data_IF_139865355422
#
_entry.id   IF_139865355422
#
_cell.length_a   1.000
_cell.length_b   1.000
_cell.length_c   1.000
_cell.angle_alpha   90.00
_cell.angle_beta   90.00
_cell.angle_gamma   90.00
#
_symmetry.space_group_name_H-M   'P 1'
#
loop_
_entity.id
_entity.type
_entity.pdbx_description
1 polymer ?
#
# COMPACT_ATOMS: atom_id res chain seq x y z
N UNK A 1 29.03 -29.28 -2.17
CA UNK A 1 29.61 -28.56 -1.20
C UNK A 1 30.37 -27.37 -1.28
N UNK A 2 30.67 -26.38 -2.25
CA UNK A 2 31.51 -25.28 -2.63
C UNK A 2 31.02 -23.87 -1.57
N UNK A 3 32.40 -24.18 -0.62
CA UNK A 3 32.06 -22.62 0.37
C UNK A 3 32.11 -21.24 -0.62
N UNK A 4 31.20 -20.82 -0.55
CA UNK A 4 30.82 -19.07 -1.35
C UNK A 4 32.00 -18.88 -0.93
N UNK A 5 32.81 -18.47 -1.84
CA UNK A 5 34.13 -17.72 -1.62
C UNK A 5 32.86 -16.66 -1.98
N UNK A 6 32.98 -15.46 -1.06
CA UNK A 6 32.03 -13.80 -0.82
C UNK A 6 33.24 -12.98 -2.13
N UNK A 7 32.20 -12.58 -2.65
CA UNK A 7 32.61 -11.43 -3.87
C UNK A 7 33.14 -10.49 -3.63
N UNK A 8 34.57 -10.39 -4.00
CA UNK A 8 35.88 -9.60 -3.22
C UNK A 8 36.02 -8.63 -4.48
N UNK A 9 35.99 -8.91 -5.46
CA UNK A 9 36.10 -8.28 -6.59
C UNK A 9 35.16 -7.28 -7.44
N UNK A 10 35.21 -6.41 -8.20
CA UNK A 10 34.52 -6.58 -9.45
C UNK A 10 34.38 -6.86 -10.43
N UNK A 11 35.23 -8.13 -10.69
CA UNK A 11 35.22 -8.72 -11.59
C UNK A 11 34.56 -10.22 -11.58
N UNK A 12 34.87 -10.37 -9.77
CA UNK A 12 33.40 -11.67 -9.20
C UNK A 12 32.28 -10.91 -9.72
N UNK A 13 31.68 -9.27 -8.89
CA UNK A 13 30.95 -9.02 -8.54
C UNK A 13 29.69 -8.98 -10.18
N UNK A 14 30.50 -8.80 -11.38
CA UNK A 14 29.99 -9.43 -12.73
C UNK A 14 29.41 -10.33 -13.14
N UNK A 15 30.87 -11.03 -12.94
CA UNK A 15 30.57 -12.52 -13.49
C UNK A 15 29.24 -13.27 -12.33
N UNK A 16 28.77 -13.03 -10.93
CA UNK A 16 28.15 -13.36 -10.48
C UNK A 16 26.66 -12.70 -10.60
N UNK A 17 26.73 -11.46 -10.99
CA UNK A 17 25.42 -10.59 -11.11
C UNK A 17 25.02 -10.03 -12.65
N UNK A 18 26.20 -10.30 -13.60
CA UNK A 18 25.93 -9.41 -14.51
C UNK A 18 24.70 -9.76 -15.67
N UNK A 19 24.18 -10.87 -15.42
CA UNK A 19 22.45 -10.90 -15.89
C UNK A 19 21.60 -10.09 -15.07
N UNK A 20 21.81 -10.06 -13.84
CA UNK A 20 20.99 -9.18 -12.92
C UNK A 20 20.90 -7.76 -13.12
N UNK A 21 22.12 -6.97 -13.44
CA UNK A 21 22.62 -5.57 -13.82
C UNK A 21 22.09 -5.40 -15.32
N UNK A 22 22.33 -6.26 -16.12
CA UNK A 22 21.76 -5.66 -17.36
C UNK A 22 20.04 -5.75 -17.66
N UNK A 23 19.21 -6.98 -16.65
CA UNK A 23 18.06 -7.14 -16.81
C UNK A 23 17.39 -5.85 -15.97
N UNK A 24 18.10 -5.27 -15.21
CA UNK A 24 17.52 -4.13 -14.35
C UNK A 24 17.71 -2.89 -14.91
N UNK A 25 18.74 -3.02 -16.39
CA UNK A 25 18.97 -1.80 -17.07
C UNK A 25 19.62 -0.60 -16.19
N UNK A 26 20.35 -1.35 -15.77
CA UNK A 26 21.30 -0.19 -14.59
C UNK A 26 22.81 -0.03 -15.71
N UNK A 27 22.97 1.40 -16.23
CA UNK A 27 23.72 1.77 -17.26
C UNK A 27 25.62 1.08 -16.52
N UNK A 28 26.15 -0.03 -17.76
CA UNK A 28 26.93 -0.27 -17.19
C UNK A 28 28.52 0.45 -16.86
N UNK A 29 28.45 1.65 -16.68
CA UNK A 29 29.02 3.38 -16.23
C UNK A 29 28.80 2.95 -14.62
N UNK A 30 27.83 2.71 -13.99
CA UNK A 30 27.65 2.56 -12.67
C UNK A 30 27.59 1.41 -12.21
N UNK A 31 28.04 0.16 -12.70
CA UNK A 31 28.20 -1.01 -12.50
C UNK A 31 28.96 -0.89 -11.24
N UNK A 32 30.50 -0.20 -11.50
CA UNK A 32 31.79 -0.58 -10.23
C UNK A 32 31.34 0.52 -9.32
N UNK A 33 30.56 1.58 -9.49
CA UNK A 33 30.03 2.65 -8.53
C UNK A 33 28.98 2.06 -7.46
N UNK A 34 28.36 0.90 -8.34
CA UNK A 34 27.17 0.39 -7.40
C UNK A 34 28.18 -1.06 -6.66
N UNK A 35 28.61 -1.65 -7.29
CA UNK A 35 29.76 -2.32 -6.21
C UNK A 35 30.29 -1.53 -5.16
N UNK A 36 31.06 -0.79 -5.43
CA UNK A 36 31.74 0.12 -4.41
C UNK A 36 30.70 -0.05 -3.46
N UNK A 37 29.49 1.33 -3.58
CA UNK A 37 28.32 1.31 -2.55
C UNK A 37 27.70 -0.22 -1.76
N UNK A 38 27.66 -0.92 -2.65
CA UNK A 38 27.29 -2.23 -1.84
C UNK A 38 28.30 -2.89 -0.83
N UNK A 39 29.57 -3.01 -1.31
CA UNK A 39 31.05 -3.51 -0.45
C UNK A 39 30.97 -2.20 0.52
N UNK A 40 30.65 -0.71 0.67
CA UNK A 40 31.13 -0.24 1.79
C UNK A 40 29.48 -0.06 1.97
N UNK A 41 28.25 -0.82 1.83
CA UNK A 41 27.24 -0.36 2.50
C UNK A 41 27.09 1.48 2.56
N UNK A 42 27.42 1.81 1.65
CA UNK A 42 27.28 3.69 1.49
C UNK A 42 25.42 3.96 0.99
N UNK A 43 24.90 4.61 2.07
CA UNK A 43 23.51 5.12 1.98
C UNK A 43 23.99 6.73 1.65
N UNK A 44 24.26 7.20 0.38
CA UNK A 44 24.35 8.34 0.07
C UNK A 44 23.03 9.30 -0.65
N UNK A 45 22.42 8.63 -0.74
CA UNK A 45 21.11 9.26 -1.05
C UNK A 45 20.41 10.58 -0.39
N UNK A 46 20.64 10.92 0.89
CA UNK A 46 20.89 11.87 1.19
C UNK A 46 20.94 13.36 1.03
N UNK A 47 22.01 13.13 0.23
CA UNK A 47 23.30 13.77 0.12
C UNK A 47 22.76 14.86 -1.23
N UNK A 48 21.65 13.95 -2.05
CA UNK A 48 21.05 14.73 -2.94
C UNK A 48 19.63 14.58 -3.15
N UNK A 49 18.97 13.89 -2.13
CA UNK A 49 17.33 14.02 -1.95
C UNK A 49 16.98 14.26 -0.44
N UNK A 50 15.79 15.42 -0.37
CA UNK A 50 15.34 15.28 1.12
C UNK A 50 13.62 14.82 0.76
N UNK A 51 12.90 14.44 1.82
CA UNK A 51 11.62 14.18 1.89
C UNK A 51 10.96 15.04 2.84
N UNK A 52 10.16 15.79 2.12
CA UNK A 52 9.38 17.11 2.57
C UNK A 52 7.84 16.56 2.27
N UNK A 53 7.21 17.20 3.76
CA UNK A 53 5.65 17.11 3.82
C UNK A 53 5.11 17.75 2.91
N UNK A 54 4.06 17.53 2.65
CA UNK A 54 3.15 18.39 1.31
C UNK A 54 1.63 19.09 2.50
N UNK A 55 1.68 20.02 2.07
CA UNK A 55 0.36 20.85 3.29
C UNK A 55 -1.12 20.14 3.44
N UNK A 56 -1.50 19.12 2.85
CA UNK A 56 -2.02 18.27 3.42
C UNK A 56 -2.04 16.77 3.85
N UNK A 57 -0.92 16.82 4.35
CA UNK A 57 -0.31 15.97 5.22
C UNK A 57 0.11 14.21 5.20
N UNK A 58 -0.34 14.07 3.84
CA UNK A 58 -0.98 12.20 3.09
C UNK A 58 0.04 12.15 2.74
N UNK A 59 0.80 13.24 2.00
CA UNK A 59 1.80 12.68 0.93
C UNK A 59 3.47 13.35 1.19
N UNK A 60 4.24 12.51 0.96
CA UNK A 60 5.72 13.17 1.00
C UNK A 60 6.40 13.00 -0.24
N UNK A 61 6.87 14.73 -0.65
CA UNK A 61 7.62 14.78 -1.82
C UNK A 61 8.99 14.60 -1.52
N UNK A 62 9.50 13.38 -2.62
CA UNK A 62 10.66 13.16 -2.83
C UNK A 62 11.53 14.41 -3.54
N UNK A 63 12.38 15.71 -3.08
CA UNK A 63 13.20 17.35 -3.62
C UNK A 63 14.61 16.94 -3.93
N UNK A 64 15.44 16.83 -4.79
CA UNK A 64 16.34 17.64 -5.17
C UNK A 64 17.13 18.42 -4.39
N UNK A 65 17.71 18.41 -3.56
CA UNK A 65 18.62 19.28 -2.64
C UNK A 65 19.95 19.36 -3.64
N UNK A 66 20.86 18.76 -4.36
CA UNK A 66 21.80 18.93 -5.04
C UNK A 66 21.66 20.07 -5.96
N UNK A 67 23.08 20.51 -6.01
CA UNK A 67 22.97 21.63 -7.39
C UNK A 67 22.44 20.91 -8.93
N UNK A 68 23.00 19.99 -9.28
CA UNK A 68 22.70 19.25 -9.91
C UNK A 68 22.71 17.49 -10.28
N UNK A 69 21.34 16.82 -10.89
CA UNK A 69 21.55 15.37 -11.21
C UNK A 69 21.44 15.44 -12.64
N UNK A 70 22.79 14.61 -13.26
CA UNK A 70 23.01 14.68 -14.78
C UNK A 70 22.13 12.86 -14.96
N UNK A 71 21.89 13.02 -16.16
CA UNK A 71 21.32 11.21 -16.49
C UNK A 71 23.13 10.02 -16.51
N UNK A 72 22.46 9.32 -16.10
CA UNK A 72 22.90 8.32 -15.70
C UNK A 72 24.34 8.73 -14.87
N UNK A 73 24.50 9.46 -13.86
CA UNK A 73 25.44 10.33 -13.13
C UNK A 73 25.98 9.20 -11.84
N UNK A 74 24.61 8.54 -11.67
CA UNK A 74 24.85 7.97 -9.79
C UNK A 74 24.06 7.10 -10.16
N UNK A 75 24.16 6.03 -8.86
CA UNK A 75 23.48 4.89 -8.47
C UNK A 75 23.30 5.17 -6.36
N UNK A 76 21.89 4.80 -6.13
CA UNK A 76 21.66 5.09 -5.09
C UNK A 76 21.03 3.89 -4.39
N UNK A 77 21.99 3.17 -3.54
CA UNK A 77 21.27 2.23 -2.38
C UNK A 77 20.41 3.11 -1.61
N UNK A 78 18.94 1.90 -1.65
CA UNK A 78 17.67 1.93 -0.61
C UNK A 78 17.29 1.38 0.00
N UNK A 79 17.19 1.02 1.55
CA UNK A 79 17.29 -0.14 2.64
C UNK A 79 15.72 -0.37 2.08
N UNK A 80 15.18 -1.79 2.64
CA UNK A 80 14.22 -2.51 3.01
C UNK A 80 13.81 -2.01 4.46
N UNK A 81 13.06 -1.08 4.26
CA UNK A 81 12.31 0.03 6.00
C UNK A 81 11.30 -1.78 6.31
N UNK A 82 10.75 -2.39 5.88
CA UNK A 82 10.26 -3.41 5.98
C UNK A 82 10.54 -5.07 5.48
N UNK A 83 10.70 -6.10 5.17
CA UNK A 83 10.90 -7.11 4.56
C UNK A 83 9.80 -8.08 4.86
N UNK A 84 9.02 -8.88 3.84
CA UNK A 84 8.40 -9.01 4.53
C UNK A 84 7.38 -10.48 3.58
N UNK A 85 7.11 -11.24 3.81
CA UNK A 85 6.10 -11.99 2.75
C UNK A 85 4.70 -11.79 2.88
N UNK A 86 3.73 -11.67 1.74
CA UNK A 86 2.54 -10.75 2.15
C UNK A 86 1.69 -11.88 3.10
N UNK A 87 1.33 -13.30 3.22
CA UNK A 87 0.67 -14.09 4.11
C UNK A 87 1.50 -13.59 5.31
N UNK A 88 2.42 -13.24 5.61
CA UNK A 88 2.73 -12.95 7.45
C UNK A 88 2.79 -11.53 7.81
N UNK A 89 2.80 -10.66 6.71
CA UNK A 89 3.14 -9.09 6.77
C UNK A 89 1.88 -8.71 8.00
N UNK A 90 0.56 -9.21 7.81
CA UNK A 90 -0.48 -8.72 8.65
C UNK A 90 0.17 -9.44 10.54
N UNK A 91 0.13 -10.36 10.53
CA UNK A 91 0.84 -11.28 11.77
C UNK A 91 1.66 -10.54 11.93
N UNK A 92 2.82 -10.14 11.28
CA UNK A 92 4.26 -9.24 11.71
C UNK A 92 3.84 -7.77 11.94
N UNK A 93 3.11 -6.96 11.76
CA UNK A 93 2.41 -6.01 12.09
C UNK A 93 1.66 -6.48 13.00
N UNK A 94 0.90 -7.21 13.82
CA UNK A 94 0.35 -7.51 15.23
C UNK A 94 1.63 -8.12 16.01
N UNK A 95 2.15 -8.66 15.85
CA UNK A 95 3.52 -9.15 16.42
C UNK A 95 4.57 -9.20 16.92
N UNK A 96 4.78 -7.91 15.97
CA UNK A 96 6.65 -7.08 16.03
C UNK A 96 5.98 -5.83 16.92
N UNK A 97 6.85 -5.52 18.07
CA UNK A 97 6.08 -4.52 18.63
C UNK A 97 6.92 -3.10 18.20
N UNK A 98 5.91 -1.82 17.82
CA UNK A 98 6.20 -0.91 16.83
C UNK A 98 6.60 -0.90 15.83
N UNK A 99 6.36 -1.69 14.86
CA UNK A 99 6.16 -2.09 13.29
C UNK A 99 5.20 -1.38 12.78
N UNK A 100 4.17 -1.36 13.66
CA UNK A 100 2.48 -0.73 13.00
C UNK A 100 2.76 0.85 13.02
N UNK A 101 3.18 1.54 14.18
CA UNK A 101 3.51 2.75 14.22
C UNK A 101 4.62 3.43 13.31
N UNK A 102 5.74 2.33 13.06
CA UNK A 102 6.69 2.61 12.37
C UNK A 102 6.00 3.16 11.07
N UNK A 103 5.44 1.90 10.51
CA UNK A 103 4.99 1.97 8.79
C UNK A 103 3.76 2.96 9.26
N UNK A 104 2.99 3.21 9.87
CA UNK A 104 1.77 4.62 9.89
C UNK A 104 2.28 5.48 9.53
N UNK A 105 3.86 5.84 10.29
CA UNK A 105 4.08 6.84 10.25
C UNK A 105 5.05 6.93 9.07
N UNK A 106 5.57 5.87 8.17
CA UNK A 106 6.36 6.07 6.90
C UNK A 106 5.40 6.24 5.78
N UNK A 107 4.14 5.85 6.35
CA UNK A 107 3.36 5.63 5.14
C UNK A 107 2.03 7.14 5.31
N UNK A 108 2.56 7.82 6.39
CA UNK A 108 1.49 9.14 6.25
C UNK A 108 0.26 8.64 6.49
N UNK A 109 0.09 7.23 7.22
CA UNK A 109 -1.42 6.84 7.78
C UNK A 109 -1.39 7.41 9.43
N UNK A 110 -2.35 8.57 9.33
CA UNK A 110 -2.53 9.39 10.41
C UNK A 110 -2.58 7.96 11.50
N UNK A 111 -1.85 8.22 12.80
CA UNK A 111 -2.54 6.97 13.55
C UNK A 111 -3.35 7.94 14.84
N UNK A 112 -3.97 8.98 14.35
CA UNK A 112 -4.66 9.39 15.16
C UNK A 112 -6.15 9.38 14.18
N UNK A 113 -6.53 7.78 14.47
CA UNK A 113 -8.00 7.71 15.40
C UNK A 113 -8.60 8.24 16.00
N UNK A 114 -7.78 9.66 16.68
CA UNK A 114 -8.29 10.28 17.32
C UNK A 114 -8.27 11.56 17.35
N UNK A 115 -8.80 12.77 17.44
CA UNK A 115 -8.95 14.48 17.15
C UNK A 115 -8.63 14.57 15.38
N UNK A 116 -9.56 15.24 15.34
CA UNK A 116 -10.94 15.59 15.82
C UNK A 116 -12.22 15.78 15.54
N UNK A 117 -12.78 14.57 16.55
CA UNK A 117 -14.77 14.92 16.96
C UNK A 117 -14.18 15.16 18.26
N UNK A 118 -14.58 16.79 18.66
CA UNK A 118 -15.09 16.99 19.89
C UNK A 118 -15.27 15.43 20.65
N UNK A 119 -14.45 14.94 21.73
CA UNK A 119 -15.03 14.29 23.56
C UNK A 119 -16.26 15.22 23.75
N UNK A 120 -17.12 15.17 23.04
CA UNK A 120 -18.80 14.93 23.89
C UNK A 120 -18.89 13.18 24.64
N UNK A 121 -18.41 13.14 25.42
CA UNK A 121 -18.69 11.88 25.79
C UNK A 121 -19.89 10.84 24.68
N UNK A 122 -19.83 10.40 24.28
CA UNK A 122 -20.65 8.89 24.35
C UNK A 122 -19.91 7.88 23.95
N UNK A 123 -19.89 6.85 24.95
CA UNK A 123 -19.27 5.66 25.19
C UNK A 123 -19.91 4.77 23.58
N UNK A 124 -19.33 4.38 22.74
CA UNK A 124 -19.58 3.40 21.83
C UNK A 124 -18.26 3.57 20.58
N UNK A 125 -17.00 2.40 21.49
CA UNK A 125 -16.12 1.50 20.56
C UNK A 125 -16.73 0.61 19.84
N UNK A 126 -18.33 1.13 19.24
CA UNK A 126 -18.73 0.14 17.90
C UNK A 126 -19.08 0.25 16.41
N UNK A 127 -18.26 -0.59 16.06
CA UNK A 127 -18.11 -1.26 14.95
C UNK A 127 -18.75 -0.74 14.41
N UNK A 128 -18.48 0.34 13.69
CA UNK A 128 -19.27 1.02 12.33
C UNK A 128 -19.96 0.27 11.70
N UNK A 129 -21.33 -0.02 11.51
CA UNK A 129 -21.78 -0.62 10.50
C UNK A 129 -22.10 -0.32 9.18
N UNK A 130 -21.77 -1.72 8.04
CA UNK A 130 -21.52 -1.38 6.70
C UNK A 130 -22.44 -0.32 6.27
N UNK A 131 -23.55 0.30 6.46
CA UNK A 131 -24.74 1.18 5.94
C UNK A 131 -24.17 2.53 6.83
N UNK A 132 -23.73 2.41 7.92
CA UNK A 132 -22.87 3.94 8.13
C UNK A 132 -21.91 3.95 7.78
N UNK A 133 -20.68 3.42 7.45
CA UNK A 133 -19.54 3.40 6.55
C UNK A 133 -19.94 4.33 5.20
N UNK A 134 -20.80 3.61 4.75
CA UNK A 134 -21.36 3.96 3.32
C UNK A 134 -22.10 5.28 3.24
N UNK A 135 -22.43 5.45 4.25
CA UNK A 135 -23.31 6.76 4.14
C UNK A 135 -22.49 8.04 4.42
N UNK A 136 -21.65 8.07 5.37
CA UNK A 136 -20.27 8.55 5.51
C UNK A 136 -19.29 8.88 4.36
N UNK A 137 -18.89 7.73 3.71
CA UNK A 137 -18.53 7.93 2.34
C UNK A 137 -19.32 9.05 1.23
N UNK A 138 -20.18 8.12 1.41
CA UNK A 138 -21.54 9.03 0.52
C UNK A 138 -21.93 10.44 1.06
N UNK A 139 -21.66 11.24 1.85
CA UNK A 139 -21.16 12.64 2.07
C UNK A 139 -20.54 13.17 1.29
N UNK A 140 -19.24 12.62 2.03
CA UNK A 140 -17.83 13.04 1.06
C UNK A 140 -18.28 13.09 -0.20
N UNK A 141 -18.64 12.61 -0.65
CA UNK A 141 -19.30 12.12 -2.51
C UNK A 141 -20.32 13.43 -2.95
N UNK A 142 -21.25 13.79 -1.99
CA UNK A 142 -21.88 15.33 -1.99
C UNK A 142 -21.43 16.46 -1.84
N UNK A 143 -20.63 16.38 -0.51
CA UNK A 143 -19.85 17.55 -0.49
C UNK A 143 -18.10 17.53 -1.52
N UNK A 144 -17.88 17.27 -1.79
CA UNK A 144 -16.11 17.08 -2.59
C UNK A 144 -16.75 16.49 -4.37
N UNK A 145 -17.51 16.33 -4.46
CA UNK A 145 -17.84 15.58 -5.46
C UNK A 145 -17.53 14.07 -5.90
N UNK A 146 -17.77 13.50 -7.30
CA UNK A 146 -18.18 12.00 -7.39
C UNK A 146 -16.73 11.42 -7.62
N UNK A 147 -15.67 12.04 -7.36
CA UNK A 147 -14.71 11.41 -7.65
C UNK A 147 -13.62 11.63 -6.48
N UNK A 148 -14.62 12.10 -5.19
CA UNK A 148 -13.73 12.25 -3.79
C UNK A 148 -13.64 10.48 -3.48
N UNK A 149 -14.32 9.53 -3.67
CA UNK A 149 -14.30 8.37 -3.30
C UNK A 149 -13.62 7.35 -4.49
N UNK A 150 -12.77 6.80 -4.09
CA UNK A 150 -12.00 6.22 -5.35
C UNK A 150 -11.76 4.51 -4.74
N UNK A 151 -11.74 4.74 -3.10
CA UNK A 151 -11.26 3.56 -2.67
C UNK A 151 -12.57 3.54 -1.56
N UNK A 152 -13.12 2.00 -1.54
CA UNK A 152 -14.15 1.95 -0.33
C UNK A 152 -13.77 0.56 0.12
N UNK A 153 -13.46 0.73 1.57
CA UNK A 153 -13.08 -0.50 2.64
C UNK A 153 -14.62 -1.13 3.53
N UNK A 154 -15.41 -2.35 3.40
CA UNK A 154 -16.12 -2.48 3.87
C UNK A 154 -15.14 -3.79 4.14
N UNK A 155 -14.55 -3.79 5.43
CA UNK A 155 -14.21 -5.45 5.89
C UNK A 155 -14.50 -5.82 7.46
N UNK A 156 -15.03 -6.84 7.26
CA UNK A 156 -15.13 -7.14 8.70
C UNK A 156 -16.70 -6.94 9.39
N UNK A 157 -17.40 -6.24 8.75
CA UNK A 157 -18.48 -5.77 8.80
C UNK A 157 -19.81 -6.09 8.97
N UNK A 158 -19.76 -7.78 8.68
CA UNK A 158 -20.60 -8.65 8.59
C UNK A 158 -21.74 -8.72 7.35
N UNK A 159 -20.92 -8.13 6.17
CA UNK A 159 -22.20 -7.83 4.89
C UNK A 159 -22.97 -9.50 4.41
N UNK A 160 -23.85 -9.45 4.36
CA UNK A 160 -24.31 -10.73 3.65
C UNK A 160 -24.73 -10.32 2.07
N UNK A 161 -25.35 -11.36 1.77
CA UNK A 161 -25.89 -11.39 0.31
C UNK A 161 -26.77 -10.23 0.04
N UNK A 162 -28.25 -10.30 0.61
CA UNK A 162 -28.90 -9.44 0.53
C UNK A 162 -28.63 -7.87 1.01
N UNK A 163 -27.62 -7.53 1.96
CA UNK A 163 -26.46 -6.13 2.35
C UNK A 163 -26.44 -5.82 1.61
N UNK A 164 -25.51 -6.76 0.82
CA UNK A 164 -24.36 -6.13 -0.34
C UNK A 164 -25.34 -5.87 -1.41
N UNK A 165 -26.73 -6.06 -1.68
CA UNK A 165 -27.71 -5.39 -2.90
C UNK A 165 -27.87 -4.35 -2.41
N UNK A 166 -28.81 -4.10 -1.07
CA UNK A 166 -29.24 -3.30 -0.56
C UNK A 166 -28.83 -1.82 -0.18
N UNK A 167 -27.41 -1.81 -0.43
CA UNK A 167 -26.37 -0.71 -0.43
C UNK A 167 -26.37 0.10 -1.37
N UNK A 168 -26.28 -0.36 -2.51
CA UNK A 168 -26.26 0.22 -4.14
C UNK A 168 -25.20 0.88 -3.96
N UNK A 169 -24.69 0.09 -3.77
CA UNK A 169 -22.57 0.79 -3.98
C UNK A 169 -22.70 1.37 -5.56
N UNK A 170 -23.07 0.55 -6.33
CA UNK A 170 -22.41 1.45 -8.06
C UNK A 170 -23.58 2.51 -8.41
N UNK A 171 -24.54 2.76 -7.69
CA UNK A 171 -25.07 4.17 -7.82
C UNK A 171 -24.59 5.38 -7.15
N UNK A 172 -24.10 5.09 -5.90
CA UNK A 172 -23.68 5.55 -4.63
C UNK A 172 -22.08 6.23 -4.89
N UNK A 173 -21.14 5.27 -5.21
CA UNK A 173 -19.98 5.36 -6.04
C UNK A 173 -19.53 4.93 -7.29
N UNK A 174 -20.18 5.54 -8.62
CA UNK A 174 -20.05 5.31 -9.97
C UNK A 174 -18.86 5.14 -10.20
N UNK A 175 -17.57 5.88 -10.00
CA UNK A 175 -16.08 5.89 -10.08
C UNK A 175 -15.44 5.30 -8.98
N UNK A 176 -15.53 4.09 -8.75
CA UNK A 176 -15.34 3.25 -7.54
C UNK A 176 -14.12 2.78 -8.39
N UNK A 177 -12.88 2.70 -8.11
CA UNK A 177 -12.22 2.14 -8.62
C UNK A 177 -11.42 0.92 -7.76
N UNK A 178 -11.56 0.80 -6.52
CA UNK A 178 -10.97 0.05 -5.65
C UNK A 178 -12.40 -0.31 -4.57
N UNK A 179 -12.34 -1.88 -4.20
CA UNK A 179 -13.38 -2.16 -3.30
C UNK A 179 -13.18 -3.45 -2.36
N UNK A 180 -13.16 -3.16 -1.42
CA UNK A 180 -13.05 -4.15 -0.41
C UNK A 180 -13.89 -5.08 0.19
N UNK A 181 -14.14 -6.30 0.26
CA UNK A 181 -15.50 -6.74 0.82
C UNK A 181 -14.96 -8.04 1.46
N UNK A 182 -13.41 -7.41 2.01
CA UNK A 182 -12.79 -9.09 2.55
C UNK A 182 -13.28 -9.62 4.14
N UNK A 183 -13.11 -10.57 4.11
CA UNK A 183 -14.14 -11.05 5.81
C UNK A 183 -15.69 -10.86 5.91
N UNK A 184 -16.16 -10.73 5.02
CA UNK A 184 -18.14 -10.69 5.23
C UNK A 184 -18.56 -11.84 5.16
N UNK A 185 -19.87 -11.95 4.89
CA UNK A 185 -20.96 -12.92 5.33
C UNK A 185 -21.15 -13.43 4.01
N UNK A 186 -20.56 -13.08 2.55
CA UNK A 186 -20.92 -13.22 1.38
C UNK A 186 -21.06 -14.88 0.93
N UNK A 187 -22.28 -15.82 0.54
CA UNK A 187 -22.20 -16.82 0.09
C UNK A 187 -22.40 -17.11 -1.59
N UNK A 188 -23.21 -15.44 -1.96
CA UNK A 188 -23.61 -16.34 -3.20
C UNK A 188 -22.54 -15.63 -4.39
N UNK A 189 -21.78 -16.08 -5.11
CA UNK A 189 -20.63 -15.34 -6.28
C UNK A 189 -21.73 -14.63 -7.15
N UNK A 190 -22.56 -15.18 -7.84
CA UNK A 190 -23.92 -14.61 -9.04
C UNK A 190 -24.46 -13.50 -8.33
N UNK A 191 -24.57 -13.47 -6.89
CA UNK A 191 -25.04 -12.08 -6.61
C UNK A 191 -23.88 -10.75 -6.45
N UNK A 192 -22.86 -11.72 -6.03
CA UNK A 192 -21.34 -10.51 -5.85
C UNK A 192 -21.53 -9.62 -7.54
N UNK A 193 -21.01 -10.85 -8.53
CA UNK A 193 -20.99 -10.54 -9.79
C UNK A 193 -21.69 -9.61 -10.70
N UNK A 194 -23.68 -9.65 -10.23
CA UNK A 194 -24.20 -9.20 -10.34
C UNK A 194 -24.34 -7.92 -9.96
N UNK A 195 -23.89 -7.20 -8.75
CA UNK A 195 -23.01 -5.98 -7.94
C UNK A 195 -22.15 -5.39 -9.03
N UNK A 196 -21.21 -6.07 -8.54
CA UNK A 196 -20.04 -5.73 -9.12
C UNK A 196 -19.94 -5.32 -10.39
N UNK A 197 -20.94 -5.92 -11.78
CA UNK A 197 -20.73 -5.50 -13.20
C UNK A 197 -21.61 -4.13 -13.15
N UNK A 198 -21.99 -4.00 -12.24
CA UNK A 198 -22.73 -2.47 -12.52
C UNK A 198 -21.72 -1.56 -12.77
N UNK A 199 -20.53 -1.46 -11.95
CA UNK A 199 -19.16 -0.53 -11.21
C UNK A 199 -18.74 -0.79 -13.05
N UNK A 200 -18.68 0.66 -13.37
CA UNK A 200 -18.17 0.82 -14.88
C UNK A 200 -16.68 1.09 -14.88
N UNK A 201 -15.83 1.58 -13.54
CA UNK A 201 -14.40 2.42 -12.99
C UNK A 201 -13.62 0.98 -12.41
N UNK A 202 -14.52 -0.12 -11.83
CA UNK A 202 -13.56 -0.69 -10.55
C UNK A 202 -12.81 -1.96 -11.29
N UNK A 203 -11.52 -1.49 -10.62
CA UNK A 203 -10.03 -2.11 -10.92
C UNK A 203 -9.70 -3.41 -10.47
N UNK A 204 -9.99 -3.05 -8.82
CA UNK A 204 -9.53 -3.94 -8.11
C UNK A 204 -10.71 -3.81 -7.05
N UNK A 205 -11.14 -5.61 -6.82
CA UNK A 205 -11.82 -6.21 -5.85
C UNK A 205 -10.93 -7.46 -4.90
N UNK A 206 -11.09 -6.98 -3.78
CA UNK A 206 -11.17 -8.13 -2.31
C UNK A 206 -12.23 -8.93 -1.77
N UNK A 207 -12.05 -10.45 -2.20
CA UNK A 207 -13.06 -10.64 -1.62
C UNK A 207 -12.61 -11.86 -0.16
N UNK A 208 -11.45 -12.15 0.06
CA UNK A 208 -10.74 -12.49 0.70
C UNK A 208 -11.70 -12.97 1.94
N UNK A 209 -11.35 -14.43 2.62
CA UNK A 209 -12.11 -14.89 3.98
C UNK A 209 -13.50 -15.07 3.99
N UNK A 210 -14.49 -14.82 2.54
CA UNK A 210 -15.87 -14.55 2.45
C UNK A 210 -16.26 -16.47 2.28
N UNK A 211 -17.27 -16.60 3.03
CA UNK A 211 -18.07 -18.10 2.47
C UNK A 211 -17.69 -18.35 1.05
N UNK A 212 -18.04 -17.81 -0.01
CA UNK A 212 -18.50 -18.22 -1.21
C UNK A 212 -16.72 -18.52 -1.76
N UNK A 213 -15.84 -17.95 -1.06
CA UNK A 213 -14.32 -18.87 -1.92
C UNK A 213 -13.89 -19.74 -1.23
N UNK A 214 -14.65 -20.35 -0.18
CA UNK A 214 -14.39 -21.73 0.52
C UNK A 214 -14.60 -22.71 -0.62
N UNK A 215 -13.63 -23.02 -0.94
CA UNK A 215 -14.10 -24.25 -2.07
C UNK A 215 -13.89 -25.96 -1.52
N UNK A 216 -15.11 -26.30 -1.38
CA UNK A 216 -15.11 -27.25 -0.90
C UNK A 216 -14.03 -28.70 -1.35
#
# INVERSE_FOLDING_TARGET
>A
MSAAAGIRSYEDFVEVHGVLLVASGLPQSLHQKLFHKLTAEAFDGGNFFQVEPVEDGRQRRLVLTADSLGKDSDVFLVDHAWTFRLADAYKQLQEVPGLVERMASLMCVDADLNSDAEETGDEDDAKLSAVEIVEREFCKVKEEGIHSVRWLELEDVEIDDAMLVSLDLPSKFPHLIALSLRGNKLNNSETVIKVVAQFKSLRALWLNYNPMLKIG
#
